data_IF_009199983034
#
_entry.id   IF_009199983034
#
_cell.length_a   1.000
_cell.length_b   1.000
_cell.length_c   1.000
_cell.angle_alpha   90.00
_cell.angle_beta   90.00
_cell.angle_gamma   90.00
#
_symmetry.space_group_name_H-M   'P 1'
#
loop_
_entity.id
_entity.type
_entity.pdbx_description
1 polymer ?
#
# COMPACT_ATOMS: atom_id res chain seq x y z
N UNK A 1 -23.84 8.71 1.75
CA UNK A 1 -22.46 9.58 1.90
C UNK A 1 -21.20 8.50 1.05
N UNK A 2 -20.67 9.51 0.33
CA UNK A 2 -19.18 8.37 0.18
C UNK A 2 -18.53 8.48 0.98
N UNK A 3 -17.25 7.43 1.07
CA UNK A 3 -16.36 7.32 1.99
C UNK A 3 -15.34 8.38 2.20
N UNK A 4 -15.67 9.23 3.42
CA UNK A 4 -14.72 10.76 3.44
C UNK A 4 -13.28 10.16 3.88
N UNK A 5 -12.70 9.82 2.62
CA UNK A 5 -11.25 9.83 2.80
C UNK A 5 -10.44 11.00 3.47
N UNK A 6 -10.34 11.75 4.59
CA UNK A 6 -9.48 12.84 5.20
C UNK A 6 -7.95 12.72 5.57
N UNK A 7 -7.45 14.05 4.93
CA UNK A 7 -6.56 14.12 5.59
C UNK A 7 -5.10 14.08 4.33
N UNK A 8 -5.26 13.61 2.93
CA UNK A 8 -4.46 13.52 2.18
C UNK A 8 -2.74 12.90 2.43
N UNK A 9 -2.01 14.01 1.80
CA UNK A 9 -0.57 13.69 1.81
C UNK A 9 -0.17 14.01 3.52
N UNK A 10 -0.49 15.02 4.07
CA UNK A 10 -0.14 15.65 5.53
C UNK A 10 -0.58 14.50 6.61
N UNK A 11 -1.78 13.87 6.40
CA UNK A 11 -2.48 12.82 7.17
C UNK A 11 -1.32 11.73 7.12
N UNK A 12 -0.91 11.05 6.18
CA UNK A 12 0.22 9.95 5.98
C UNK A 12 1.62 10.60 6.55
N UNK A 13 2.15 11.49 6.83
CA UNK A 13 3.55 12.36 7.00
C UNK A 13 3.32 12.43 8.61
N UNK A 14 1.80 12.47 9.03
CA UNK A 14 1.85 12.62 10.55
C UNK A 14 1.79 11.11 10.86
N UNK A 15 1.11 9.99 10.46
CA UNK A 15 0.86 8.67 10.62
C UNK A 15 2.13 8.31 10.86
N UNK A 16 3.37 8.76 9.56
CA UNK A 16 4.76 8.23 9.32
C UNK A 16 5.81 8.47 10.54
N UNK A 17 5.07 9.70 11.25
CA UNK A 17 6.21 10.80 11.98
C UNK A 17 6.22 9.89 13.59
N UNK A 18 4.80 9.80 13.44
CA UNK A 18 4.29 9.05 14.57
C UNK A 18 4.95 7.80 14.63
N UNK A 19 4.53 6.66 13.93
CA UNK A 19 5.19 5.49 13.94
C UNK A 19 6.30 5.43 13.91
N UNK A 20 7.02 6.22 12.96
CA UNK A 20 8.78 5.86 13.12
C UNK A 20 9.49 6.40 13.79
N UNK A 21 9.12 7.20 14.54
CA UNK A 21 9.29 7.44 16.22
C UNK A 21 9.38 6.65 17.13
N UNK A 22 8.24 5.33 17.51
CA UNK A 22 8.17 4.12 17.86
C UNK A 22 9.19 3.25 17.45
N UNK A 23 9.28 2.90 16.36
CA UNK A 23 10.12 2.34 16.39
C UNK A 23 11.08 1.87 15.67
N UNK A 24 11.77 2.90 15.46
CA UNK A 24 13.23 3.58 15.08
C UNK A 24 13.84 4.76 16.07
N UNK A 25 13.51 4.94 17.38
CA UNK A 25 14.45 5.63 18.28
C UNK A 25 15.68 6.18 17.84
N UNK A 26 16.24 5.71 17.21
CA UNK A 26 17.73 5.96 16.34
C UNK A 26 17.77 6.05 15.17
N UNK A 27 17.36 6.88 14.53
CA UNK A 27 17.40 7.41 13.34
C UNK A 27 18.68 6.56 12.45
N UNK A 28 19.90 6.95 12.90
CA UNK A 28 20.94 6.74 12.53
C UNK A 28 21.32 4.69 12.05
N UNK A 29 20.71 4.01 12.85
CA UNK A 29 20.70 2.37 12.43
C UNK A 29 20.46 2.08 11.26
N UNK A 30 19.23 3.08 10.22
CA UNK A 30 19.28 3.03 9.03
C UNK A 30 20.42 3.50 8.27
N UNK A 31 20.53 2.35 7.22
CA UNK A 31 21.74 2.17 6.45
C UNK A 31 21.13 3.59 5.26
N UNK A 32 22.12 4.17 4.45
CA UNK A 32 21.79 5.36 3.67
C UNK A 32 21.09 5.13 2.51
N UNK A 33 20.82 3.91 2.14
CA UNK A 33 20.06 3.41 1.09
C UNK A 33 18.70 2.90 1.13
N UNK A 34 18.48 3.02 2.86
CA UNK A 34 16.90 3.01 3.69
C UNK A 34 16.88 4.33 3.54
N UNK A 35 17.30 5.38 4.11
CA UNK A 35 17.08 6.51 4.13
C UNK A 35 16.57 7.27 3.18
N UNK A 36 17.16 6.80 1.27
CA UNK A 36 17.30 7.48 0.28
C UNK A 36 15.55 7.03 0.02
N UNK A 37 15.16 5.68 0.33
CA UNK A 37 14.10 5.02 0.15
C UNK A 37 12.60 5.89 1.11
N UNK A 38 13.21 6.26 2.05
CA UNK A 38 12.12 7.25 2.95
C UNK A 38 12.21 7.97 2.64
N UNK A 39 12.72 9.21 2.39
CA UNK A 39 12.67 10.57 1.24
C UNK A 39 11.37 10.14 0.49
N UNK A 40 12.08 9.45 -0.76
CA UNK A 40 11.03 8.92 -1.67
C UNK A 40 9.99 8.63 -1.69
N UNK A 41 9.78 8.23 -0.63
CA UNK A 41 8.11 7.44 -0.13
C UNK A 41 7.45 8.20 0.54
N UNK A 42 8.05 9.67 1.58
CA UNK A 42 7.58 10.48 2.10
C UNK A 42 7.54 11.83 1.37
N UNK A 43 8.03 11.78 0.48
CA UNK A 43 7.52 12.90 -0.21
C UNK A 43 6.67 12.50 -1.63
N UNK A 44 6.04 11.54 -1.84
CA UNK A 44 5.69 10.65 -3.19
C UNK A 44 3.97 11.25 -2.30
N UNK A 45 3.42 12.35 -3.06
CA UNK A 45 1.74 12.48 -2.91
C UNK A 45 0.81 11.49 -4.12
N UNK A 46 0.21 11.02 -2.97
CA UNK A 46 -0.37 9.98 -3.87
C UNK A 46 -1.84 10.55 -3.57
N UNK A 47 -2.11 11.18 -2.61
CA UNK A 47 -3.47 12.22 -2.37
C UNK A 47 -4.52 11.89 -3.41
N UNK A 48 -4.30 12.20 -4.62
CA UNK A 48 -5.27 12.35 -5.84
C UNK A 48 -5.89 10.89 -5.92
N UNK A 49 -5.25 9.61 -5.73
CA UNK A 49 -5.82 8.39 -5.38
C UNK A 49 -6.92 8.02 -4.85
N UNK A 50 -7.07 8.98 -4.10
CA UNK A 50 -7.78 8.69 -3.10
C UNK A 50 -9.14 9.14 -3.17
N UNK A 51 -9.42 10.61 -3.95
CA UNK A 51 -10.40 11.13 -4.70
C UNK A 51 -10.76 10.57 -6.26
N UNK A 52 -9.77 9.84 -6.91
CA UNK A 52 -10.28 8.95 -8.21
C UNK A 52 -10.29 7.93 -7.56
N UNK A 53 -10.49 7.29 -6.90
CA UNK A 53 -10.98 5.96 -6.77
C UNK A 53 -12.49 5.73 -5.79
N UNK A 54 -12.80 7.29 -5.70
CA UNK A 54 -13.99 7.58 -3.97
C UNK A 54 -15.05 6.72 -4.57
N UNK A 55 -15.68 6.60 -5.78
CA UNK A 55 -17.17 6.01 -6.35
C UNK A 55 -16.68 4.10 -6.42
N UNK A 56 -15.24 3.89 -6.75
CA UNK A 56 -15.54 2.27 -6.46
C UNK A 56 -15.05 1.47 -5.19
N UNK A 57 -15.54 2.42 -3.97
CA UNK A 57 -15.40 1.69 -2.55
C UNK A 57 -16.57 2.22 -2.10
N UNK A 58 -17.05 1.22 -1.70
CA UNK A 58 -18.38 0.79 -0.93
C UNK A 58 -18.72 1.34 0.20
N UNK A 59 -19.77 1.80 1.13
CA UNK A 59 -19.94 2.57 2.08
C UNK A 59 -20.21 1.21 2.99
N UNK A 60 -20.93 0.15 2.60
CA UNK A 60 -21.24 -1.11 3.22
C UNK A 60 -20.07 -1.97 3.53
N UNK A 61 -20.16 -2.39 4.53
CA UNK A 61 -19.25 -3.42 5.18
C UNK A 61 -18.38 -3.00 5.91
N UNK A 62 -16.65 -3.80 5.94
CA UNK A 62 -15.88 -2.64 6.92
C UNK A 62 -14.76 -1.78 5.96
N UNK A 63 -14.75 -1.04 6.74
CA UNK A 63 -14.01 0.37 6.67
C UNK A 63 -12.69 0.01 5.71
N UNK A 64 -12.53 0.56 4.14
CA UNK A 64 -12.12 -0.23 2.97
C UNK A 64 -10.27 0.72 3.75
N UNK A 65 -9.19 0.04 3.26
CA UNK A 65 -7.57 0.31 3.23
C UNK A 65 -8.09 1.91 2.34
N UNK A 66 -7.55 2.82 2.89
CA UNK A 66 -6.96 4.11 1.84
C UNK A 66 -6.31 3.71 0.85
N UNK A 67 -6.84 4.32 -0.44
CA UNK A 67 -6.10 3.70 -1.39
C UNK A 67 -4.90 4.19 -1.94
N UNK A 68 -4.86 5.26 -1.63
CA UNK A 68 -3.13 5.96 -1.62
C UNK A 68 -2.16 5.13 -1.11
N UNK A 69 -2.53 5.14 0.57
CA UNK A 69 -1.82 4.03 0.92
C UNK A 69 -1.87 2.23 0.30
N UNK A 70 -2.65 1.70 0.20
CA UNK A 70 -2.29 0.83 -1.10
C UNK A 70 -1.39 0.68 -2.13
N UNK A 71 -2.01 2.25 -3.18
CA UNK A 71 -0.96 2.04 -3.87
C UNK A 71 0.37 2.35 -3.83
N UNK A 72 0.68 2.93 -2.32
CA UNK A 72 2.28 3.56 -1.90
C UNK A 72 2.70 2.26 -1.80
N UNK A 73 1.66 1.10 -0.97
CA UNK A 73 2.27 0.12 -0.41
C UNK A 73 2.84 -1.27 -1.61
N UNK A 74 2.40 -0.88 -3.22
CA UNK A 74 2.14 -1.73 -3.75
C UNK A 74 3.71 -1.21 -4.90
N UNK A 75 3.60 0.32 -4.66
CA UNK A 75 4.60 0.88 -5.49
C UNK A 75 5.88 1.06 -4.57
N UNK A 76 6.08 0.22 -3.79
CA UNK A 76 7.45 0.36 -2.64
C UNK A 76 7.47 -1.49 -2.89
N UNK A 77 6.93 -2.08 -2.66
CA UNK A 77 6.84 -4.00 -3.16
C UNK A 77 7.61 -3.41 -4.48
N UNK A 78 7.48 -2.88 -5.15
CA UNK A 78 7.57 -2.94 -6.58
C UNK A 78 9.62 -2.42 -6.72
N UNK A 79 9.75 -1.28 -5.71
CA UNK A 79 11.12 -0.74 -5.95
C UNK A 79 11.82 -1.68 -4.67
N UNK A 80 10.98 -2.19 -4.00
CA UNK A 80 12.16 -3.49 -3.42
C UNK A 80 12.40 -5.01 -4.34
N UNK A 81 11.23 -4.73 -5.33
CA UNK A 81 11.54 -5.66 -6.64
C UNK A 81 11.23 -6.74 -5.90
N UNK A 82 9.84 -7.22 -5.01
CA UNK A 82 9.03 -8.05 -4.57
C UNK A 82 8.34 -7.98 -5.59
N UNK A 83 8.27 -9.33 -6.38
CA UNK A 83 6.99 -9.41 -7.14
C UNK A 83 5.63 -10.04 -6.83
N UNK A 84 6.00 -10.95 -5.76
CA UNK A 84 4.57 -12.12 -5.27
C UNK A 84 3.99 -11.03 -4.17
N UNK A 85 2.73 -10.59 -4.01
CA UNK A 85 1.80 -10.10 -2.99
C UNK A 85 1.32 -11.25 -2.01
N UNK A 86 1.47 -12.23 -2.03
CA UNK A 86 2.15 -12.66 -0.91
C UNK A 86 3.29 -12.76 -0.07
N UNK A 87 4.12 -12.85 -0.54
CA UNK A 87 5.41 -12.53 -0.09
C UNK A 87 5.62 -11.18 0.79
N UNK A 88 5.04 -9.94 -0.22
CA UNK A 88 4.92 -8.73 0.22
C UNK A 88 3.90 -8.27 1.48
N UNK A 89 2.94 -9.26 1.50
CA UNK A 89 1.90 -9.26 2.32
C UNK A 89 2.64 -9.52 3.94
N UNK A 90 3.24 -10.95 3.49
CA UNK A 90 4.13 -11.60 4.77
C UNK A 90 5.76 -9.98 5.00
N UNK A 91 6.47 -9.30 4.67
CA UNK A 91 7.21 -8.73 4.75
C UNK A 91 6.53 -7.53 5.54
N UNK A 92 5.55 -7.13 5.17
CA UNK A 92 4.50 -6.13 5.39
C UNK A 92 4.02 -6.74 7.25
N UNK A 93 3.88 -7.86 7.60
CA UNK A 93 3.98 -7.91 8.85
C UNK A 93 5.13 -7.83 9.47
N UNK A 94 6.27 -8.73 8.89
CA UNK A 94 7.23 -9.10 10.05
C UNK A 94 8.35 -7.68 10.03
N UNK A 95 8.27 -6.50 8.92
CA UNK A 95 8.89 -5.32 9.07
C UNK A 95 8.31 -4.19 9.07
N UNK A 96 8.24 -3.58 10.55
CA UNK A 96 7.39 -2.37 10.52
C UNK A 96 7.85 -1.17 9.46
N UNK A 97 9.07 -1.34 8.88
CA UNK A 97 9.40 0.15 8.27
C UNK A 97 8.44 -0.32 6.84
N UNK A 98 7.91 -1.57 6.27
CA UNK A 98 7.47 -1.00 4.94
C UNK A 98 5.59 -0.93 5.34
N UNK A 99 5.41 -1.62 6.38
CA UNK A 99 4.24 -0.80 7.30
C UNK A 99 4.31 0.76 7.22
N UNK A 100 4.91 1.34 7.92
CA UNK A 100 5.42 2.69 8.25
C UNK A 100 5.12 3.18 6.59
N UNK A 101 6.29 3.05 5.81
CA UNK A 101 6.33 3.66 4.62
C UNK A 101 5.24 3.55 3.39
N UNK A 102 4.45 2.63 3.93
CA UNK A 102 3.17 2.02 3.30
C UNK A 102 1.85 2.82 3.24
N UNK A 103 2.14 3.90 4.49
CA UNK A 103 1.35 4.37 5.50
C UNK A 103 0.53 3.94 5.96
N UNK A 104 0.62 2.58 6.75
CA UNK A 104 -0.60 1.50 7.54
C UNK A 104 0.13 1.45 8.91
N UNK A 105 -0.35 1.19 10.09
CA UNK A 105 -0.18 1.15 11.00
C UNK A 105 0.47 -0.12 11.21
N UNK A 106 1.39 -0.19 12.14
CA UNK A 106 2.46 -1.58 11.69
C UNK A 106 1.76 -2.92 12.25
N UNK A 107 0.49 -2.75 13.47
CA UNK A 107 -0.01 -4.11 13.60
C UNK A 107 -1.58 -4.51 13.06
N UNK A 108 -1.38 -3.42 12.00
CA UNK A 108 -2.71 -3.50 11.11
C UNK A 108 -2.50 -3.52 9.25
N UNK A 109 -1.72 -4.47 9.05
CA UNK A 109 -1.45 -4.57 7.98
C UNK A 109 -2.42 -5.25 6.54
N UNK A 110 -2.60 -4.59 5.30
CA UNK A 110 -3.47 -5.33 4.45
C UNK A 110 -3.16 -6.94 4.12
N UNK A 111 -4.48 -7.53 4.35
CA UNK A 111 -3.89 -8.73 3.82
C UNK A 111 -4.05 -9.12 2.24
N UNK A 112 -3.50 -10.63 1.62
CA UNK A 112 -3.32 -10.68 0.29
C UNK A 112 -4.44 -10.32 -0.75
N UNK A 113 -6.08 -10.64 -0.17
CA UNK A 113 -7.13 -10.73 -0.51
C UNK A 113 -7.60 -9.41 -0.90
N UNK A 114 -6.98 -8.06 -0.01
CA UNK A 114 -7.20 -6.64 0.06
C UNK A 114 -6.31 -6.48 -1.12
N UNK A 115 -5.05 -6.63 -1.69
CA UNK A 115 -4.54 -5.71 -2.50
C UNK A 115 -5.16 -6.57 -3.80
N UNK A 116 -5.50 -7.10 -4.03
CA UNK A 116 -6.16 -8.10 -5.39
C UNK A 116 -7.67 -7.45 -5.31
N UNK A 117 -8.37 -7.03 -4.03
CA UNK A 117 -9.40 -6.43 -4.40
C UNK A 117 -9.16 -4.95 -4.58
N UNK A 118 -8.10 -4.53 -4.20
CA UNK A 118 -7.61 -3.02 -5.00
C UNK A 118 -6.95 -2.96 -6.13
N UNK A 119 -6.80 -4.00 -7.05
CA UNK A 119 -5.87 -4.20 -7.98
C UNK A 119 -7.18 -4.36 -8.78
N UNK A 120 -8.51 -5.11 -8.70
CA UNK A 120 -9.63 -5.21 -9.36
C UNK A 120 -10.31 -3.48 -9.48
N UNK A 121 -10.24 -3.20 -8.30
CA UNK A 121 -10.68 -1.56 -8.43
C UNK A 121 -10.48 -0.63 -9.21
N UNK A 122 -9.12 -0.55 -9.92
CA UNK A 122 -7.75 -0.04 -10.12
C UNK A 122 -8.14 -0.25 -11.63
N UNK A 123 -8.62 -1.53 -12.16
CA UNK A 123 -9.03 -2.28 -13.39
C UNK A 123 -10.08 -1.54 -14.21
N UNK A 124 -9.63 -0.77 -14.29
CA UNK A 124 -11.25 0.18 -15.04
C UNK A 124 -11.80 -0.67 -16.88
N UNK A 125 -11.08 -1.46 -17.17
CA UNK A 125 -11.28 -2.20 -18.48
C UNK A 125 -12.41 -3.15 -18.17
N UNK A 126 -13.27 -3.40 -19.35
CA UNK A 126 -14.54 -4.37 -19.71
C UNK A 126 -13.68 -5.57 -19.68
N UNK A 127 -12.40 -5.75 -20.62
CA UNK A 127 -11.71 -6.89 -20.31
C UNK A 127 -10.93 -7.30 -19.15
N UNK A 128 -11.12 -8.84 -18.97
CA UNK A 128 -10.46 -9.29 -17.68
C UNK A 128 -8.92 -9.12 -17.62
N UNK A 129 -8.39 -8.52 -16.81
CA UNK A 129 -6.88 -8.21 -16.62
C UNK A 129 -6.28 -9.87 -16.23
N UNK A 130 -6.81 -10.74 -15.80
CA UNK A 130 -6.49 -12.42 -16.37
C UNK A 130 -6.87 -13.26 -17.38
N UNK A 131 -5.73 -13.58 -17.99
CA UNK A 131 -5.89 -14.38 -19.39
C UNK A 131 -6.82 -15.47 -18.77
N UNK A 132 -7.42 -16.01 -19.57
CA UNK A 132 -8.13 -17.52 -19.69
C UNK A 132 -6.99 -18.43 -18.58
N UNK A 133 -7.66 -19.15 -17.70
CA UNK A 133 -6.59 -19.91 -17.09
C UNK A 133 -6.58 -21.48 -17.68
N UNK A 134 -5.79 -20.99 -18.94
CA UNK A 134 -5.45 -22.16 -19.62
C UNK A 134 -3.96 -22.52 -19.11
N UNK A 135 -4.34 -23.89 -18.62
CA UNK A 135 -2.97 -24.81 -18.23
C UNK A 135 -2.26 -25.30 -19.15
N UNK A 136 -1.14 -24.76 -19.64
CA UNK A 136 -0.75 -25.05 -20.62
C UNK A 136 -0.47 -26.68 -20.63
N UNK A 137 -0.96 -27.74 -21.20
CA UNK A 137 -0.65 -28.66 -21.13
C UNK A 137 0.57 -28.96 -21.76
N UNK A 138 1.26 -29.65 -20.35
CA UNK A 138 2.85 -30.17 -20.26
C UNK A 138 3.01 -31.23 -21.43
N UNK A 139 4.12 -31.02 -22.29
CA UNK A 139 4.20 -31.73 -23.69
C UNK A 139 4.89 -33.45 -23.22
#
# INVERSE_FOLDING_TARGET
MLPIISGGHPAYQDTFISQFSIYYPDPFVLSKQTWNTIIEFWQLDLSLTDTMMQDYYSKFGPAPRTPSCMLRSYLLSLKLKVTSITVWVSMLKECPLYAILSGFPVKDTPGIGTFYDFFDRMWLSDSNNLSPNERFVKP
#
